data_IF_771323542462
#
_entry.id   IF_771323542462
#
_cell.length_a   1.000
_cell.length_b   1.000
_cell.length_c   1.000
_cell.angle_alpha   90.00
_cell.angle_beta   90.00
_cell.angle_gamma   90.00
#
_symmetry.space_group_name_H-M   'P 1'
#
loop_
_entity.id
_entity.type
_entity.pdbx_description
1 polymer ?
#
# COMPACT_ATOMS: atom_id res chain seq x y z
N UNK A 1 42.39 5.70 -28.60
CA UNK A 1 41.92 6.92 -28.22
C UNK A 1 40.50 7.17 -28.25
N UNK A 2 39.47 7.13 -28.98
CA UNK A 2 38.04 6.93 -29.03
C UNK A 2 37.46 6.02 -27.55
N UNK A 3 37.62 4.61 -27.66
CA UNK A 3 37.51 4.04 -26.72
C UNK A 3 37.44 4.74 -24.91
N UNK A 4 38.42 5.36 -25.13
CA UNK A 4 39.06 6.36 -23.73
C UNK A 4 37.77 7.28 -23.26
N UNK A 5 37.00 7.69 -24.52
CA UNK A 5 36.41 8.66 -24.21
C UNK A 5 35.03 8.26 -24.10
N UNK A 6 34.73 6.99 -24.97
CA UNK A 6 32.98 6.66 -24.32
C UNK A 6 33.20 6.26 -23.05
N UNK A 7 34.62 5.44 -22.58
CA UNK A 7 34.76 5.09 -20.55
C UNK A 7 34.21 6.26 -19.87
N UNK A 8 34.74 7.25 -20.09
CA UNK A 8 34.36 8.26 -19.52
C UNK A 8 32.69 8.94 -19.45
N UNK A 9 32.41 8.74 -20.84
CA UNK A 9 31.28 8.82 -20.55
C UNK A 9 30.50 7.78 -19.90
N UNK A 10 30.58 6.74 -19.81
CA UNK A 10 29.93 5.87 -19.50
C UNK A 10 29.88 5.81 -17.62
N UNK A 11 31.33 6.23 -17.48
CA UNK A 11 31.31 6.78 -15.65
C UNK A 11 30.98 8.02 -15.40
N UNK A 12 30.74 9.13 -16.57
CA UNK A 12 29.89 10.42 -15.95
C UNK A 12 28.13 9.63 -16.04
N UNK A 13 27.81 9.10 -17.07
CA UNK A 13 26.24 8.66 -16.85
C UNK A 13 25.71 7.77 -15.99
N UNK A 14 26.94 6.70 -15.32
CA UNK A 14 26.74 5.75 -14.24
C UNK A 14 26.51 6.75 -12.39
N UNK A 15 27.61 7.63 -13.12
CA UNK A 15 27.46 9.15 -11.68
C UNK A 15 26.36 9.63 -11.60
N UNK A 16 25.81 9.74 -12.69
CA UNK A 16 24.35 10.69 -12.55
C UNK A 16 23.42 9.78 -12.29
N UNK A 17 23.02 8.74 -12.97
CA UNK A 17 22.06 7.49 -12.89
C UNK A 17 22.66 7.32 -11.23
N UNK A 18 23.49 6.88 -10.29
CA UNK A 18 23.41 6.78 -9.01
C UNK A 18 23.38 8.01 -8.67
N UNK A 19 23.30 8.61 -8.43
CA UNK A 19 22.91 10.21 -7.79
C UNK A 19 21.57 10.62 -8.04
N UNK A 20 20.98 10.25 -9.53
CA UNK A 20 19.44 10.44 -9.66
C UNK A 20 18.32 9.48 -8.60
N UNK A 21 19.22 8.13 -8.45
CA UNK A 21 18.58 7.22 -7.41
C UNK A 21 18.83 7.15 -5.92
N UNK A 22 20.04 7.83 -6.00
CA UNK A 22 20.09 8.47 -4.04
C UNK A 22 18.95 9.46 -3.96
N UNK A 23 19.01 10.45 -4.89
CA UNK A 23 17.52 11.14 -4.36
C UNK A 23 16.33 11.23 -4.25
N UNK A 24 16.08 9.77 -5.09
CA UNK A 24 14.76 9.20 -5.08
C UNK A 24 14.72 8.35 -3.17
N UNK A 25 15.59 8.10 -2.97
CA UNK A 25 15.86 7.88 -1.44
C UNK A 25 14.40 8.91 -0.49
N UNK A 26 14.43 9.92 -1.06
CA UNK A 26 13.45 10.75 0.03
C UNK A 26 11.96 10.68 -0.48
N UNK A 27 11.65 9.64 -1.59
CA UNK A 27 10.24 9.21 -1.89
C UNK A 27 9.41 8.68 -0.76
N UNK A 28 8.34 8.41 -0.80
CA UNK A 28 7.10 8.44 0.15
C UNK A 28 7.66 6.66 0.87
N UNK A 29 8.13 5.80 -0.52
CA UNK A 29 8.08 4.75 -0.36
C UNK A 29 9.60 4.08 0.47
N UNK A 30 10.41 4.94 -0.09
CA UNK A 30 12.03 5.39 0.74
C UNK A 30 11.99 5.49 2.12
N UNK A 31 11.37 6.87 1.91
CA UNK A 31 11.12 7.65 3.09
C UNK A 31 9.45 7.35 4.25
N UNK A 32 9.18 6.36 4.99
CA UNK A 32 7.75 6.25 4.73
C UNK A 32 7.78 6.65 6.52
N UNK A 33 6.54 7.26 7.24
CA UNK A 33 6.21 7.47 7.98
C UNK A 33 5.14 6.81 8.97
N UNK A 34 4.95 5.50 8.15
CA UNK A 34 3.84 4.60 8.99
C UNK A 34 4.66 3.30 9.52
N UNK A 35 4.51 2.77 10.33
CA UNK A 35 4.76 1.44 10.47
C UNK A 35 4.82 0.35 9.48
N UNK A 36 3.90 0.22 8.85
CA UNK A 36 3.95 -0.46 7.43
C UNK A 36 4.32 -0.23 6.25
N UNK A 37 4.44 0.95 6.39
CA UNK A 37 5.65 1.65 5.47
C UNK A 37 7.04 0.97 5.85
N UNK A 38 7.41 1.67 7.06
CA UNK A 38 8.71 1.29 7.66
C UNK A 38 9.05 -0.30 7.18
N UNK A 39 8.06 -1.14 7.47
CA UNK A 39 8.43 -2.39 7.24
C UNK A 39 8.39 -2.96 5.83
N UNK A 40 7.71 -1.93 5.15
CA UNK A 40 8.12 -2.46 3.55
C UNK A 40 9.62 -1.58 2.92
N UNK A 41 9.87 -0.53 3.50
CA UNK A 41 11.45 -0.34 3.15
C UNK A 41 12.66 -1.30 3.47
N UNK A 42 12.26 -1.87 5.11
CA UNK A 42 12.94 -2.60 5.64
C UNK A 42 13.48 -3.78 4.69
N UNK A 43 12.10 -4.43 3.86
CA UNK A 43 12.32 -5.53 3.03
C UNK A 43 12.35 -4.90 1.63
N UNK A 44 12.31 -3.92 1.36
CA UNK A 44 13.08 -3.80 -0.18
C UNK A 44 14.49 -3.66 -0.16
N UNK A 45 15.15 -3.04 1.41
CA UNK A 45 16.32 -2.65 1.08
C UNK A 45 17.16 -4.60 1.49
N UNK A 46 16.64 -5.06 2.28
CA UNK A 46 16.80 -6.69 2.61
C UNK A 46 17.07 -7.39 1.27
N UNK A 47 16.00 -6.89 0.62
CA UNK A 47 15.97 -7.83 -0.81
C UNK A 47 17.18 -7.22 -2.18
N UNK A 48 17.31 -6.42 -1.60
CA UNK A 48 18.36 -5.51 -2.44
C UNK A 48 19.63 -6.17 -2.55
N UNK A 49 19.46 -6.14 -1.37
CA UNK A 49 21.48 -6.34 -0.79
C UNK A 49 21.25 -8.40 -0.93
N UNK A 50 20.21 -8.94 -0.39
CA UNK A 50 20.33 -9.98 -1.08
C UNK A 50 20.51 -10.23 -2.46
N UNK A 51 20.00 -9.47 -3.62
CA UNK A 51 20.44 -9.81 -4.93
C UNK A 51 21.19 -9.50 -5.36
N UNK A 52 22.12 -8.54 -4.32
CA UNK A 52 23.45 -7.54 -5.12
C UNK A 52 24.41 -8.64 -4.66
N UNK A 53 24.29 -9.67 -3.15
CA UNK A 53 25.48 -10.87 -3.13
C UNK A 53 25.43 -11.94 -4.20
N UNK A 54 23.79 -12.48 -5.11
CA UNK A 54 24.20 -12.89 -5.85
C UNK A 54 24.92 -12.58 -7.20
N UNK A 55 24.30 -11.14 -7.59
CA UNK A 55 24.99 -10.58 -9.01
C UNK A 55 26.47 -9.79 -8.52
N UNK A 56 26.65 -9.23 -7.57
CA UNK A 56 28.07 -8.56 -7.79
C UNK A 56 29.26 -10.23 -7.96
N UNK A 57 29.12 -11.50 -7.14
CA UNK A 57 30.08 -12.54 -7.23
C UNK A 57 29.30 -12.93 -8.85
N UNK A 58 28.40 -12.93 -9.42
CA UNK A 58 28.52 -13.26 -11.01
C UNK A 58 29.37 -12.62 -11.71
N UNK A 59 29.10 -11.38 -11.34
CA UNK A 59 29.51 -10.21 -12.22
C UNK A 59 31.37 -10.18 -12.24
N UNK A 60 31.63 -10.38 -11.12
CA UNK A 60 32.95 -10.77 -10.78
C UNK A 60 33.61 -11.78 -11.81
N UNK A 61 33.03 -12.95 -11.47
CA UNK A 61 33.11 -14.21 -12.18
C UNK A 61 33.55 -14.10 -13.24
N UNK A 62 32.61 -13.34 -13.95
CA UNK A 62 32.18 -13.70 -15.51
C UNK A 62 33.37 -12.10 -16.22
N UNK A 63 33.59 -11.46 -15.36
CA UNK A 63 35.02 -10.10 -16.07
C UNK A 63 36.47 -11.46 -16.06
N UNK A 64 36.38 -11.77 -14.42
CA UNK A 64 37.53 -12.90 -14.19
C UNK A 64 37.55 -13.82 -15.13
N UNK A 65 36.64 -14.73 -15.68
CA UNK A 65 36.85 -15.59 -16.44
C UNK A 65 37.34 -15.39 -17.79
N UNK A 66 36.32 -13.87 -18.31
CA UNK A 66 36.63 -13.67 -19.43
C UNK A 66 38.20 -12.80 -19.63
N UNK A 67 38.53 -12.39 -18.86
CA UNK A 67 39.76 -12.04 -18.74
C UNK A 67 41.02 -13.10 -18.47
N UNK A 68 40.90 -13.83 -17.52
CA UNK A 68 42.02 -15.14 -17.62
C UNK A 68 42.17 -16.27 -18.89
N UNK A 69 40.80 -16.31 -18.89
CA UNK A 69 40.86 -17.16 -20.49
C UNK A 69 40.58 -16.37 -21.98
N UNK A 70 41.27 -15.32 -21.97
CA UNK A 70 41.04 -14.27 -22.79
C UNK A 70 41.84 -15.11 -24.09
N UNK A 71 41.64 -14.62 -25.69
CA UNK A 71 42.50 -15.07 -26.41
C UNK A 71 43.97 -14.75 -26.02
N UNK A 72 44.30 -13.86 -25.71
CA UNK A 72 46.09 -13.52 -25.43
C UNK A 72 46.93 -13.89 -24.41
N UNK A 73 45.74 -14.56 -23.39
CA UNK A 73 46.46 -15.35 -21.99
C UNK A 73 46.65 -16.34 -22.60
N UNK A 74 48.25 -16.88 -22.82
CA UNK A 74 48.77 -17.60 -23.10
C UNK A 74 49.16 -18.79 -21.73
N UNK A 75 49.10 -18.08 -20.82
CA UNK A 75 49.68 -18.63 -19.50
C UNK A 75 48.37 -19.37 -18.43
N UNK A 76 47.17 -19.08 -19.08
CA UNK A 76 45.89 -19.78 -18.85
C UNK A 76 46.17 -21.26 -18.94
N UNK A 77 45.91 -22.13 -18.14
CA UNK A 77 45.43 -23.59 -18.20
C UNK A 77 44.41 -24.24 -18.81
N UNK A 78 44.49 -24.42 -20.14
CA UNK A 78 43.31 -25.34 -21.15
C UNK A 78 42.89 -26.62 -20.03
N UNK A 79 41.47 -26.36 -19.89
CA UNK A 79 41.00 -27.32 -19.37
C UNK A 79 39.25 -27.79 -20.19
N UNK A 80 39.59 -28.68 -21.46
CA UNK A 80 38.43 -28.78 -21.94
C UNK A 80 37.17 -29.30 -20.90
N UNK A 81 37.80 -30.23 -20.44
CA UNK A 81 37.22 -31.16 -19.99
C UNK A 81 36.47 -30.71 -18.51
N UNK A 82 36.53 -29.96 -17.64
CA UNK A 82 36.39 -29.55 -16.16
C UNK A 82 35.05 -28.73 -16.33
N UNK A 83 33.97 -29.02 -17.24
CA UNK A 83 33.04 -28.95 -17.23
C UNK A 83 31.86 -29.50 -16.25
N UNK A 84 32.88 -30.45 -15.41
CA UNK A 84 31.92 -31.53 -14.44
C UNK A 84 32.93 -31.83 -13.53
N UNK A 85 33.20 -30.60 -12.77
CA UNK A 85 33.78 -30.57 -11.61
C UNK A 85 32.24 -30.72 -10.05
N UNK A 86 32.57 -31.88 -10.04
CA UNK A 86 31.34 -31.80 -8.74
C UNK A 86 31.35 -30.54 -7.15
N UNK A 87 32.04 -30.17 -7.31
CA UNK A 87 32.66 -29.35 -6.06
C UNK A 87 31.74 -28.10 -6.58
N UNK A 88 32.18 -27.58 -8.04
CA UNK A 88 32.09 -26.52 -8.07
C UNK A 88 30.56 -26.26 -8.43
N UNK A 89 29.55 -27.56 -8.91
CA UNK A 89 28.47 -27.72 -9.35
C UNK A 89 27.68 -27.27 -8.11
N UNK A 90 28.46 -28.51 -7.00
CA UNK A 90 27.41 -28.43 -5.50
C UNK A 90 27.07 -26.89 -4.88
N UNK A 91 28.46 -25.69 -5.16
CA UNK A 91 28.36 -24.65 -4.72
C UNK A 91 27.25 -23.77 -5.89
N UNK A 92 27.32 -24.23 -7.00
CA UNK A 92 26.80 -23.31 -8.00
C UNK A 92 25.18 -23.50 -8.08
N UNK A 93 24.94 -24.78 -7.66
CA UNK A 93 23.54 -25.10 -7.08
C UNK A 93 22.97 -24.77 -5.71
N UNK A 94 23.93 -24.97 -4.50
CA UNK A 94 23.73 -24.86 -3.43
C UNK A 94 23.29 -23.50 -3.12
N UNK A 95 24.19 -22.45 -3.43
CA UNK A 95 23.90 -21.04 -3.11
C UNK A 95 22.76 -20.13 -3.66
N UNK A 96 22.32 -20.59 -4.93
CA UNK A 96 21.15 -20.09 -5.49
C UNK A 96 20.02 -20.53 -4.39
N UNK A 97 19.92 -22.33 -4.15
CA UNK A 97 18.70 -22.50 -3.86
C UNK A 97 18.52 -21.98 -2.08
N UNK A 98 19.41 -22.08 -1.64
CA UNK A 98 19.61 -21.52 -0.28
C UNK A 98 19.19 -19.88 0.10
N UNK A 99 19.57 -19.13 -0.86
CA UNK A 99 19.17 -17.59 -1.68
C UNK A 99 17.52 -17.67 -1.43
N UNK A 100 16.65 -18.61 -2.67
CA UNK A 100 15.47 -19.20 -2.55
C UNK A 100 14.87 -19.06 -1.63
N UNK A 101 15.58 -20.14 -0.56
CA UNK A 101 14.62 -20.57 0.37
C UNK A 101 14.52 -19.18 1.03
N UNK A 102 15.56 -18.59 1.68
CA UNK A 102 16.17 -17.38 2.02
C UNK A 102 14.62 -16.36 2.12
N UNK A 103 14.74 -16.10 0.60
CA UNK A 103 13.52 -15.22 0.45
C UNK A 103 12.37 -15.52 0.53
N UNK A 104 11.52 -16.96 0.13
CA UNK A 104 10.47 -17.40 0.40
C UNK A 104 9.73 -17.15 1.63
N UNK A 105 11.02 -17.96 2.52
CA UNK A 105 10.42 -17.60 3.85
C UNK A 105 10.26 -16.00 4.24
N UNK A 106 11.20 -15.22 3.60
CA UNK A 106 11.37 -13.62 4.31
C UNK A 106 9.51 -13.31 3.72
N UNK A 107 9.31 -13.82 2.82
CA UNK A 107 8.13 -13.13 1.94
C UNK A 107 7.11 -13.33 2.42
N UNK A 108 7.00 -15.10 2.94
CA UNK A 108 6.09 -15.04 3.44
C UNK A 108 5.73 -14.48 5.06
N UNK A 109 6.99 -14.35 5.34
CA UNK A 109 6.64 -13.96 6.74
C UNK A 109 5.97 -12.30 6.91
N UNK A 110 6.59 -11.90 5.96
CA UNK A 110 6.08 -10.35 5.94
C UNK A 110 4.98 -9.93 4.92
N UNK A 111 4.62 -11.18 4.26
CA UNK A 111 2.99 -10.81 3.05
C UNK A 111 2.14 -11.06 4.70
N UNK A 112 2.58 -12.00 5.53
CA UNK A 112 1.60 -11.94 6.72
C UNK A 112 1.23 -10.99 7.64
N UNK A 113 2.63 -10.48 8.10
CA UNK A 113 2.82 -9.34 8.89
C UNK A 113 2.59 -7.94 8.40
N UNK A 114 2.49 -7.73 6.89
CA UNK A 114 2.10 -5.94 6.26
C UNK A 114 0.98 -6.49 5.76
N UNK A 115 0.14 -8.26 6.15
CA UNK A 115 -1.19 -7.77 5.24
C UNK A 115 -2.55 -6.45 5.92
N UNK A 116 -2.90 -5.71 5.12
CA UNK A 116 -4.00 -4.56 5.21
C UNK A 116 -4.84 -4.56 6.43
N UNK A 117 -5.51 -6.01 6.15
CA UNK A 117 -6.74 -6.17 7.17
C UNK A 117 -6.18 -6.66 8.14
N UNK A 118 -4.89 -6.87 8.82
CA UNK A 118 -4.32 -7.55 9.99
C UNK A 118 -4.03 -6.05 11.11
N UNK A 119 -5.00 -6.50 12.15
CA UNK A 119 -4.29 -5.56 13.17
C UNK A 119 -3.33 -5.21 13.49
N UNK A 120 -3.13 -4.02 13.71
CA UNK A 120 -1.59 -3.57 14.02
C UNK A 120 -1.61 -3.17 15.80
N UNK A 121 -0.73 -3.92 16.19
CA UNK A 121 -0.22 -4.60 17.62
C UNK A 121 -0.27 -3.28 18.18
N UNK A 122 -0.85 -2.96 19.12
CA UNK A 122 -0.97 -1.52 19.78
C UNK A 122 -1.86 -1.36 21.09
N UNK A 123 -1.30 -0.81 22.14
CA UNK A 123 -1.76 -0.14 22.78
C UNK A 123 -3.30 0.44 22.94
N UNK A 124 -3.23 1.02 22.44
CA UNK A 124 -4.36 2.43 22.33
C UNK A 124 -5.27 1.49 21.00
N UNK A 125 -6.59 2.05 21.85
CA UNK A 125 -7.36 2.03 21.03
C UNK A 125 -7.57 2.41 20.03
N UNK A 126 -8.17 1.40 18.64
CA UNK A 126 -7.91 1.91 17.55
C UNK A 126 -9.42 3.03 16.94
N UNK A 127 -9.40 4.24 16.01
CA UNK A 127 -9.78 4.87 15.94
C UNK A 127 -10.49 4.30 14.61
N UNK A 128 -11.55 4.41 14.58
CA UNK A 128 -12.41 4.10 13.07
C UNK A 128 -12.81 4.88 12.33
N UNK A 129 -12.30 4.66 11.21
CA UNK A 129 -12.64 5.84 10.20
C UNK A 129 -13.45 5.25 9.06
N UNK A 130 -14.98 5.63 8.38
CA UNK A 130 -15.34 4.30 7.45
C UNK A 130 -15.26 5.53 6.01
N UNK A 131 -14.82 4.77 4.77
CA UNK A 131 -14.55 5.15 3.93
C UNK A 131 -15.44 5.14 2.79
N UNK A 132 -16.12 5.85 1.83
CA UNK A 132 -16.65 5.66 1.16
C UNK A 132 -16.09 6.47 -0.43
N UNK A 133 -15.92 6.32 -1.01
CA UNK A 133 -15.19 6.48 -1.99
C UNK A 133 -16.20 6.44 -3.17
N UNK A 134 -16.51 7.82 -3.89
CA UNK A 134 -17.71 8.65 -4.55
C UNK A 134 -17.05 8.87 -5.95
N UNK A 135 -17.52 9.36 -6.56
CA UNK A 135 -17.27 10.07 -7.60
C UNK A 135 -17.05 11.77 -8.01
N UNK A 136 -16.41 11.96 -7.70
CA UNK A 136 -14.57 12.01 -7.56
C UNK A 136 -14.33 12.47 -6.47
N UNK A 137 -14.49 11.94 -5.16
CA UNK A 137 -14.17 12.63 -3.70
C UNK A 137 -14.46 11.13 -2.85
N UNK A 138 -13.39 11.35 -1.50
CA UNK A 138 -13.37 10.47 -0.44
C UNK A 138 -14.36 11.33 0.08
N UNK A 139 -15.42 10.47 1.23
CA UNK A 139 -16.18 11.11 1.74
C UNK A 139 -16.02 9.91 2.73
N UNK A 140 -15.66 10.51 4.13
CA UNK A 140 -15.13 9.79 5.62
C UNK A 140 -16.00 9.89 7.01
N UNK A 141 -16.35 9.25 7.56
CA UNK A 141 -17.21 8.83 8.85
C UNK A 141 -16.82 8.34 9.58
N UNK A 142 -16.92 9.61 10.86
CA UNK A 142 -16.43 9.09 12.22
C UNK A 142 -17.30 8.57 13.26
N UNK A 143 -17.52 7.52 12.63
CA UNK A 143 -19.02 6.57 13.57
C UNK A 143 -18.81 7.09 14.78
N UNK A 144 -17.41 7.16 15.87
CA UNK A 144 -17.94 7.47 17.46
C UNK A 144 -18.03 8.68 17.50
N UNK A 145 -17.00 9.71 16.74
CA UNK A 145 -17.35 11.26 16.73
C UNK A 145 -18.66 11.67 16.69
N UNK A 146 -18.98 10.79 15.43
CA UNK A 146 -20.73 11.75 14.85
C UNK A 146 -20.08 12.41 13.98
N UNK A 147 -19.10 12.49 13.23
CA UNK A 147 -18.98 13.52 12.13
C UNK A 147 -18.37 12.86 10.88
N UNK A 148 -18.86 13.77 10.02
CA UNK A 148 -18.16 13.12 8.84
C UNK A 148 -17.65 14.27 8.20
N UNK A 149 -17.07 13.81 6.95
CA UNK A 149 -15.80 14.99 5.82
C UNK A 149 -15.55 14.27 4.43
N UNK A 150 -15.09 15.06 3.97
CA UNK A 150 -15.03 15.37 2.53
C UNK A 150 -13.62 15.53 2.08
N UNK A 151 -12.76 14.71 1.54
CA UNK A 151 -11.33 14.85 0.89
C UNK A 151 -10.20 15.77 2.50
N UNK A 152 -10.48 15.28 4.33
CA UNK A 152 -9.47 15.51 5.29
C UNK A 152 -10.15 14.95 5.76
N UNK A 153 -9.10 14.08 6.45
CA UNK A 153 -9.27 13.19 8.11
C UNK A 153 -8.09 13.32 8.38
N UNK A 154 -8.16 13.55 9.72
CA UNK A 154 -7.56 13.22 11.21
C UNK A 154 -7.49 12.62 11.92
N UNK A 155 -6.28 12.59 12.97
CA UNK A 155 -6.34 11.00 13.38
C UNK A 155 -4.91 11.64 14.42
N UNK A 156 -4.72 10.82 15.37
CA UNK A 156 -3.17 11.06 16.76
C UNK A 156 -2.48 10.11 15.85
N UNK A 157 -1.38 11.08 15.82
CA UNK A 157 0.10 9.93 15.37
C UNK A 157 -0.07 9.32 16.34
N UNK A 158 0.88 7.89 16.13
CA UNK A 158 1.13 6.39 17.45
C UNK A 158 -0.04 6.12 17.81
N UNK A 159 -1.07 6.04 16.86
CA UNK A 159 -2.48 6.05 17.57
C UNK A 159 -3.08 4.77 15.84
N UNK A 160 -3.06 3.63 16.40
CA UNK A 160 -3.55 2.68 15.37
C UNK A 160 -5.06 3.32 14.88
N UNK A 161 -5.27 3.24 13.41
CA UNK A 161 -6.79 3.46 12.66
C UNK A 161 -6.86 2.43 11.73
N UNK A 162 -8.14 1.87 12.24
CA UNK A 162 -8.80 0.89 11.43
C UNK A 162 -9.71 1.98 10.35
N UNK A 163 -9.44 1.33 8.90
CA UNK A 163 -9.91 2.23 8.05
C UNK A 163 -11.18 1.37 7.32
N UNK A 164 -12.07 1.11 7.55
CA UNK A 164 -13.22 0.43 6.96
C UNK A 164 -14.05 1.35 5.69
N UNK A 165 -13.63 0.72 4.30
CA UNK A 165 -13.47 1.17 2.96
C UNK A 165 -14.47 0.55 2.22
N UNK A 166 -15.26 0.92 1.57
CA UNK A 166 -16.06 0.51 0.55
C UNK A 166 -16.57 1.92 -0.48
N UNK A 167 -17.00 1.37 -1.46
CA UNK A 167 -16.99 2.38 -2.68
C UNK A 167 -18.55 2.44 -3.15
N UNK A 168 -19.01 3.65 -3.35
CA UNK A 168 -20.49 4.12 -4.12
C UNK A 168 -20.18 4.26 -5.71
N UNK A 169 -19.49 3.66 -6.05
CA UNK A 169 -19.24 3.75 -7.36
C UNK A 169 -18.46 2.78 -7.91
N UNK A 170 -17.51 2.89 -8.93
CA UNK A 170 -16.43 1.89 -9.63
C UNK A 170 -15.36 1.40 -8.45
N UNK A 171 -14.87 0.49 -8.54
CA UNK A 171 -13.82 -0.08 -7.40
C UNK A 171 -13.01 1.35 -7.70
N UNK A 172 -12.18 1.28 -6.66
CA UNK A 172 -11.09 2.17 -6.52
C UNK A 172 -10.03 1.54 -5.49
N UNK A 173 -9.20 2.36 -4.88
CA UNK A 173 -7.81 2.57 -4.44
C UNK A 173 -7.60 3.18 -3.69
N UNK A 174 -7.86 3.12 -2.12
CA UNK A 174 -7.44 4.29 -0.92
C UNK A 174 -6.08 3.81 -0.54
N UNK A 175 -5.41 4.72 -0.23
CA UNK A 175 -3.87 4.81 -0.61
C UNK A 175 -3.12 6.52 0.23
N UNK A 176 -2.86 5.80 1.10
CA UNK A 176 -1.83 7.17 2.06
C UNK A 176 -0.50 6.59 1.95
N UNK A 177 0.34 7.21 0.43
CA UNK A 177 1.50 6.20 0.47
C UNK A 177 2.63 6.73 1.48
N UNK A 178 2.70 7.64 2.49
CA UNK A 178 3.83 7.35 3.02
C UNK A 178 3.17 6.96 4.26
N UNK A 179 2.13 6.59 4.74
CA UNK A 179 1.86 5.13 5.74
C UNK A 179 2.09 4.26 5.33
N UNK A 180 2.05 3.83 4.32
CA UNK A 180 1.84 2.30 3.58
C UNK A 180 0.60 1.31 3.20
N UNK A 181 0.91 0.66 2.36
CA UNK A 181 -0.37 -0.24 2.33
C UNK A 181 -1.46 0.59 1.11
N UNK A 182 -2.22 -0.38 0.62
CA UNK A 182 -3.16 0.19 -0.06
C UNK A 182 -4.02 -1.27 0.22
N UNK A 183 -5.65 -0.50 -0.20
CA UNK A 183 -6.76 -1.42 -0.24
C UNK A 183 -7.72 -1.21 -1.00
N UNK A 184 -8.97 -1.63 -1.64
CA UNK A 184 -9.48 -2.03 -2.67
C UNK A 184 -10.70 -1.05 -1.92
N UNK A 185 -11.97 -0.18 -2.41
CA UNK A 185 -12.85 0.45 -2.42
C UNK A 185 -13.84 -0.11 -3.25
N UNK A 186 -14.51 -1.37 -3.16
CA UNK A 186 -15.52 -1.91 -3.81
C UNK A 186 -16.82 -2.05 -3.28
N UNK A 187 -17.72 -1.73 -4.18
CA UNK A 187 -19.23 -1.33 -3.86
C UNK A 187 -19.94 -2.53 -3.18
N UNK A 188 -20.37 -2.69 -2.39
CA UNK A 188 -20.91 -3.63 -1.96
C UNK A 188 -20.68 -4.49 -0.83
N UNK A 189 -18.81 -4.28 -0.69
CA UNK A 189 -18.25 -4.88 0.03
C UNK A 189 -17.19 -4.06 1.20
N UNK A 190 -17.03 -4.48 2.34
CA UNK A 190 -16.26 -3.48 3.39
C UNK A 190 -14.62 -4.28 3.11
N UNK A 191 -14.05 -3.47 3.42
CA UNK A 191 -12.32 -3.93 3.30
C UNK A 191 -11.56 -3.41 4.46
N UNK A 192 -11.13 -3.81 4.96
CA UNK A 192 -10.08 -3.24 6.21
C UNK A 192 -8.73 -2.25 6.05
N UNK A 193 -8.44 -1.64 6.25
CA UNK A 193 -6.97 -1.53 6.12
C UNK A 193 -6.76 -0.96 8.01
N UNK A 194 -5.53 -1.44 8.54
CA UNK A 194 -5.00 -0.53 9.53
C UNK A 194 -3.40 0.06 9.08
N UNK A 195 -3.52 1.12 9.48
CA UNK A 195 -2.38 2.23 9.63
C UNK A 195 -2.28 2.79 10.89
N UNK A 196 -0.73 3.23 11.04
CA UNK A 196 -0.35 4.10 12.33
C UNK A 196 0.59 5.10 11.77
N UNK A 197 0.38 6.52 12.37
CA UNK A 197 1.27 7.26 11.94
C UNK A 197 2.23 7.49 12.74
N UNK A 198 4.05 7.29 12.58
CA UNK A 198 4.50 7.18 13.27
C UNK A 198 5.22 8.85 13.85
N UNK A 199 5.03 9.94 12.52
CA UNK A 199 5.30 10.65 12.70
C UNK A 199 3.51 11.65 13.06
N UNK A 200 3.57 13.16 13.61
CA UNK A 200 2.30 13.75 12.96
C UNK A 200 2.94 15.08 12.07
N UNK A 201 2.15 15.39 11.32
CA UNK A 201 2.17 15.76 9.78
C UNK A 201 1.11 15.82 9.42
N UNK A 202 0.97 16.32 7.51
CA UNK A 202 0.03 16.58 6.62
C UNK A 202 0.62 15.29 5.41
N UNK A 203 -0.50 14.08 5.47
CA UNK A 203 0.38 13.11 4.67
C UNK A 203 -0.70 13.16 3.40
N UNK A 204 -0.62 13.12 2.21
CA UNK A 204 -1.03 13.25 0.85
C UNK A 204 -2.06 11.57 0.70
N UNK A 205 -3.18 11.56 0.30
CA UNK A 205 -4.25 10.56 0.48
C UNK A 205 -4.49 10.48 -1.26
N UNK A 206 -4.76 9.43 -1.86
CA UNK A 206 -4.75 9.62 -3.19
C UNK A 206 -5.34 8.54 -3.71
N UNK A 207 -6.61 8.52 -4.78
CA UNK A 207 -6.78 6.97 -5.49
C UNK A 207 -5.43 6.30 -6.21
N UNK A 208 -5.56 4.82 -6.32
CA UNK A 208 -4.56 4.32 -7.27
C UNK A 208 -5.05 3.98 -8.35
N UNK A 209 -6.40 3.71 -8.85
CA UNK A 209 -7.17 3.43 -9.76
C UNK A 209 -8.25 4.51 -10.47
N UNK A 210 -7.99 4.23 -11.84
CA UNK A 210 -8.83 5.32 -12.66
C UNK A 210 -9.97 5.02 -12.83
N UNK A 211 -10.67 5.90 -12.09
CA UNK A 211 -12.50 6.09 -12.09
C UNK A 211 -12.85 6.68 -12.65
N UNK A 212 -12.36 7.46 -13.93
CA UNK A 212 -13.53 8.33 -14.59
C UNK A 212 -12.39 9.80 -15.14
N UNK A 213 -13.43 10.65 -15.27
CA UNK A 213 -13.31 11.86 -15.93
C UNK A 213 -12.59 12.80 -14.72
N UNK A 214 -12.98 12.82 -13.31
CA UNK A 214 -12.84 13.72 -12.22
C UNK A 214 -11.22 12.85 -10.91
N UNK A 215 -11.10 11.50 -11.90
CA UNK A 215 -9.99 10.92 -11.56
C UNK A 215 -8.72 11.61 -10.35
N UNK A 216 -8.34 12.68 -11.60
CA UNK A 216 -6.80 13.04 -11.19
C UNK A 216 -7.15 14.87 -9.81
N UNK A 217 -8.64 14.65 -9.66
CA UNK A 217 -8.98 15.27 -8.27
C UNK A 217 -9.12 14.86 -7.63
N UNK A 218 -9.47 13.16 -7.31
CA UNK A 218 -9.35 12.34 -6.16
C UNK A 218 -8.45 12.54 -5.29
N UNK A 219 -8.10 13.43 -4.39
CA UNK A 219 -6.91 13.42 -3.46
C UNK A 219 -7.29 14.16 -2.39
N UNK A 220 -6.82 13.71 -1.15
CA UNK A 220 -7.28 14.48 0.14
C UNK A 220 -6.46 14.41 1.30
N UNK A 221 -6.15 14.60 2.16
CA UNK A 221 -5.06 15.16 3.24
C UNK A 221 -5.71 14.82 4.14
N UNK A 222 -4.42 14.08 4.74
CA UNK A 222 -4.75 12.69 6.37
C UNK A 222 -3.74 13.66 7.19
N UNK A 223 -4.02 13.61 8.02
CA UNK A 223 -3.87 15.01 9.12
C UNK A 223 -3.38 14.14 10.24
N UNK A 224 -1.98 14.05 10.45
CA UNK A 224 -1.89 13.05 11.73
C UNK A 224 -1.46 14.46 13.01
N UNK A 225 -2.47 14.04 13.90
CA UNK A 225 -1.96 14.89 14.70
C UNK A 225 -0.89 14.47 16.07
N UNK A 226 -0.42 15.80 16.51
CA UNK A 226 0.76 15.65 17.46
C UNK A 226 0.09 14.66 18.68
N UNK A 227 -1.31 14.86 18.88
CA UNK A 227 -1.36 14.99 20.38
C UNK A 227 -3.25 14.22 20.16
N UNK A 228 -3.71 13.83 21.23
CA UNK A 228 -5.38 13.87 21.63
C UNK A 228 -6.04 15.24 21.72
N UNK A 229 -5.23 15.98 22.06
CA UNK A 229 -6.11 17.38 22.50
C UNK A 229 -6.25 17.93 21.03
N UNK A 230 -5.12 18.11 19.86
CA UNK A 230 -4.76 18.43 19.03
C UNK A 230 -6.34 18.23 17.65
N UNK A 231 -6.50 16.58 18.14
CA UNK A 231 -7.36 15.47 17.22
C UNK A 231 -8.93 16.12 17.97
N UNK A 232 -9.08 16.34 19.05
CA UNK A 232 -10.49 16.64 19.65
C UNK A 232 -10.57 17.73 19.14
N UNK A 233 -9.73 19.40 19.29
CA UNK A 233 -9.83 19.91 18.65
C UNK A 233 -10.29 20.00 16.81
N UNK A 234 -9.93 19.62 16.06
CA UNK A 234 -10.32 19.21 15.01
C UNK A 234 -11.58 18.66 14.79
N UNK A 235 -11.89 17.76 15.50
CA UNK A 235 -13.19 17.31 15.81
C UNK A 235 -14.72 18.34 15.72
N UNK A 236 -13.75 19.25 17.33
CA UNK A 236 -14.84 20.19 17.39
C UNK A 236 -14.90 21.58 16.46
N UNK A 237 -13.90 21.61 15.96
CA UNK A 237 -14.33 21.98 14.34
C UNK A 237 -15.57 21.70 13.72
N UNK A 238 -15.79 20.54 12.83
CA UNK A 238 -16.10 19.44 12.10
C UNK A 238 -17.68 19.64 12.99
N UNK A 239 -17.70 19.73 14.09
CA UNK A 239 -19.06 19.97 14.88
C UNK A 239 -19.65 21.05 14.78
N UNK A 240 -18.79 21.86 14.54
CA UNK A 240 -19.72 23.37 14.44
C UNK A 240 -20.25 23.70 13.14
N UNK A 241 -19.98 22.82 11.81
CA UNK A 241 -20.07 22.96 10.43
C UNK A 241 -22.08 23.03 10.78
N UNK A 242 -22.82 23.50 9.74
CA UNK A 242 -24.06 23.93 9.37
C UNK A 242 -24.94 22.66 9.05
N UNK A 243 -23.75 21.99 8.41
CA UNK A 243 -24.22 21.16 6.80
C UNK A 243 -24.43 19.55 7.92
N UNK A 244 -25.20 18.58 7.46
CA UNK A 244 -25.33 17.46 8.25
C UNK A 244 -26.00 16.31 7.31
N UNK A 245 -25.28 15.41 6.88
CA UNK A 245 -26.10 14.16 6.55
C UNK A 245 -26.64 12.92 7.22
N UNK A 246 -28.40 13.77 7.51
CA UNK A 246 -29.13 12.91 8.30
C UNK A 246 -30.22 11.85 7.68
N UNK A 247 -30.03 11.90 6.18
CA UNK A 247 -30.98 10.67 5.83
C UNK A 247 -30.04 10.57 4.31
N UNK A 248 -30.52 9.40 3.90
CA UNK A 248 -29.95 8.93 2.41
C UNK A 248 -30.59 9.79 1.24
N UNK A 249 -31.45 10.75 1.39
CA UNK A 249 -31.24 11.73 0.03
C UNK A 249 -30.62 12.44 0.14
N UNK A 250 -30.00 13.43 1.49
CA UNK A 250 -28.65 13.83 1.67
C UNK A 250 -27.42 13.71 1.15
N UNK A 251 -27.59 12.20 1.22
CA UNK A 251 -26.55 11.49 1.19
C UNK A 251 -26.03 11.25 -0.38
N UNK A 252 -27.32 10.99 -1.01
CA UNK A 252 -26.94 11.06 -2.31
C UNK A 252 -27.08 12.12 -2.97
N UNK A 253 -27.31 12.95 -2.54
CA UNK A 253 -26.91 14.35 -3.17
C UNK A 253 -25.63 14.80 -3.21
N UNK A 254 -24.97 13.96 -2.39
CA UNK A 254 -23.28 14.04 -1.99
C UNK A 254 -22.36 13.58 -3.09
N UNK A 255 -23.52 12.66 -2.90
CA UNK A 255 -22.53 11.25 -4.04
C UNK A 255 -22.83 11.61 -5.34
N UNK A 256 -23.63 12.59 -5.90
CA UNK A 256 -23.43 12.90 -7.56
C UNK A 256 -22.07 12.85 -7.98
N UNK A 257 -22.21 12.75 -9.03
CA UNK A 257 -20.30 12.89 -9.46
C UNK A 257 -20.29 14.46 -9.37
N UNK A 258 -18.84 14.86 -8.98
CA UNK A 258 -17.85 16.06 -9.06
C UNK A 258 -17.31 15.85 -8.90
N UNK A 259 -16.36 17.09 -9.78
CA UNK A 259 -14.56 17.11 -9.41
C UNK A 259 -13.92 18.39 -8.71
N UNK A 260 -12.65 17.82 -8.11
CA UNK A 260 -11.93 19.13 -7.75
C UNK A 260 -12.87 19.61 -6.22
N UNK A 261 -13.25 18.62 -5.47
CA UNK A 261 -13.95 18.79 -4.29
C UNK A 261 -13.50 19.90 -3.21
N UNK A 262 -13.89 20.89 -2.71
CA UNK A 262 -13.22 21.42 -1.51
C UNK A 262 -13.64 20.31 -0.29
N UNK A 263 -12.76 20.64 0.81
CA UNK A 263 -12.75 20.22 2.04
C UNK A 263 -13.83 20.62 2.43
N UNK A 264 -14.92 19.50 3.09
CA UNK A 264 -16.25 20.13 4.02
C UNK A 264 -16.45 19.23 5.19
N UNK A 265 -16.88 19.77 5.85
CA UNK A 265 -17.07 19.02 7.24
C UNK A 265 -18.89 18.95 7.41
N UNK A 266 -19.18 17.92 8.39
CA UNK A 266 -20.62 17.63 8.39
C UNK A 266 -20.44 17.04 10.20
N UNK A 267 -21.47 18.52 10.71
CA UNK A 267 -21.54 18.05 12.07
C UNK A 267 -22.23 16.75 12.59
N UNK A 268 -23.02 16.02 11.86
CA UNK A 268 -24.07 15.15 12.25
C UNK A 268 -23.99 14.24 10.91
N UNK A 269 -24.04 12.50 11.37
CA UNK A 269 -24.41 11.72 10.19
C UNK A 269 -25.70 10.37 10.44
N UNK A 270 -26.11 10.38 9.40
CA UNK A 270 -26.95 9.25 9.87
C UNK A 270 -26.85 7.96 10.37
N UNK A 271 -26.63 7.32 11.26
CA UNK A 271 -26.61 5.99 12.20
C UNK A 271 -26.59 5.13 11.07
N UNK A 272 -25.52 4.44 11.56
CA UNK A 272 -25.37 3.05 10.73
C UNK A 272 -25.34 3.72 8.30
N UNK A 273 -24.82 4.96 8.30
CA UNK A 273 -24.86 5.29 7.17
C UNK A 273 -24.32 4.31 6.33
N UNK A 274 -22.81 3.78 6.74
CA UNK A 274 -21.84 3.00 6.23
C UNK A 274 -22.47 1.77 5.38
N UNK A 275 -23.03 1.15 6.82
CA UNK A 275 -23.73 -0.14 6.28
C UNK A 275 -24.66 -0.25 5.28
N UNK A 276 -25.63 1.54 5.57
CA UNK A 276 -26.33 1.19 4.44
C UNK A 276 -25.80 1.61 3.21
N UNK A 277 -25.33 2.19 2.79
CA UNK A 277 -24.28 1.97 1.49
C UNK A 277 -23.93 1.28 1.05
N UNK A 278 -23.28 -0.15 1.79
CA UNK A 278 -22.86 -1.65 1.24
C UNK A 278 -24.26 -2.30 0.69
N UNK A 279 -25.15 -1.89 1.99
CA UNK A 279 -26.14 -2.77 1.41
C UNK A 279 -26.96 -2.40 0.53
N UNK A 280 -26.52 -1.24 -0.22
CA UNK A 280 -27.38 -0.72 -1.41
C UNK A 280 -27.26 -1.63 -3.07
N UNK A 281 -25.79 -1.78 -2.61
CA UNK A 281 -25.09 -2.33 -3.47
C UNK A 281 -25.00 -3.85 -3.59
N UNK A 282 -25.24 -4.66 -2.64
CA UNK A 282 -25.08 -5.71 -2.02
C UNK A 282 -26.57 -6.71 -3.18
N UNK A 283 -26.33 -7.64 -3.76
CA UNK A 283 -27.45 -8.58 -4.45
C UNK A 283 -28.65 -8.63 -3.66
N UNK A 284 -29.67 -9.22 -3.94
CA UNK A 284 -30.99 -9.46 -3.65
C UNK A 284 -31.20 -10.23 -2.65
N UNK A 285 -31.82 -10.28 -1.14
CA UNK A 285 -31.63 -10.78 -0.31
C UNK A 285 -30.14 -11.30 1.04
N UNK A 286 -29.06 -9.99 0.33
CA UNK A 286 -28.27 -10.24 0.72
C UNK A 286 -27.87 -9.22 2.10
N UNK A 287 -27.40 -8.63 3.22
CA UNK A 287 -27.86 -7.67 3.59
C UNK A 287 -26.55 -7.71 4.45
N UNK A 288 -25.50 -6.97 5.38
CA UNK A 288 -24.83 -6.35 6.04
C UNK A 288 -24.99 -6.53 7.54
N UNK A 289 -25.43 -6.73 8.18
CA UNK A 289 -25.10 -6.83 9.54
C UNK A 289 -24.20 -5.99 10.48
N UNK A 290 -24.36 -4.91 11.27
CA UNK A 290 -23.75 -3.74 12.36
C UNK A 290 -22.74 -5.25 13.07
N UNK A 291 -23.76 -6.14 13.12
CA UNK A 291 -23.09 -6.93 13.62
C UNK A 291 -21.61 -7.80 13.64
N UNK A 292 -21.62 -8.30 12.01
CA UNK A 292 -21.06 -8.73 11.64
C UNK A 292 -19.46 -8.36 10.61
N UNK A 293 -19.84 -6.86 11.15
CA UNK A 293 -18.73 -6.39 10.43
C UNK A 293 -17.16 -6.77 11.21
N UNK A 294 -16.77 -7.17 11.99
CA UNK A 294 -15.82 -7.72 12.64
C UNK A 294 -15.59 -9.17 12.25
N UNK A 295 -16.50 -9.80 11.73
CA UNK A 295 -16.13 -11.24 11.54
C UNK A 295 -16.06 -11.83 9.71
N UNK A 296 -15.64 -10.53 8.94
CA UNK A 296 -15.23 -10.72 7.52
C UNK A 296 -14.47 -11.64 7.10
N UNK A 297 -13.27 -11.87 7.97
CA UNK A 297 -11.95 -12.40 7.25
C UNK A 297 -12.88 -13.79 6.64
N UNK A 298 -13.54 -14.62 7.02
CA UNK A 298 -14.09 -16.19 6.74
C UNK A 298 -14.85 -16.19 5.36
N UNK A 299 -15.43 -14.90 5.25
CA UNK A 299 -16.52 -15.19 4.01
C UNK A 299 -16.07 -15.48 2.45
N UNK A 300 -14.48 -14.97 2.81
CA UNK A 300 -14.08 -15.14 1.26
C UNK A 300 -14.10 -16.45 0.84
N UNK A 301 -13.65 -17.38 1.74
CA UNK A 301 -13.84 -19.04 1.57
C UNK A 301 -15.11 -19.53 1.39
N UNK A 302 -15.90 -18.80 1.38
CA UNK A 302 -17.29 -19.38 0.85
C UNK A 302 -17.66 -19.44 -0.05
N UNK A 303 -17.35 -18.36 -0.63
CA UNK A 303 -18.01 -18.54 -2.14
C UNK A 303 -17.79 -19.11 -3.36
N UNK A 304 -16.26 -19.41 -3.22
CA UNK A 304 -16.18 -20.24 -4.28
C UNK A 304 -16.33 -21.86 -4.48
N UNK A 305 -17.41 -22.32 -3.41
CA UNK A 305 -17.90 -23.78 -3.58
C UNK A 305 -19.30 -24.02 -4.03
N UNK A 306 -19.80 -22.67 -5.24
CA UNK A 306 -21.59 -22.51 -4.90
C UNK A 306 -21.62 -23.10 -6.59
N UNK A 307 -20.54 -22.79 -7.30
CA UNK A 307 -20.86 -22.84 -8.68
C UNK A 307 -20.74 -24.19 -9.88
N UNK A 308 -20.23 -25.48 -8.50
CA UNK A 308 -20.41 -26.42 -9.44
C UNK A 308 -21.13 -27.30 -9.56
N UNK A 309 -23.00 -26.86 -8.76
CA UNK A 309 -23.86 -27.99 -8.89
C UNK A 309 -24.27 -27.67 -9.93
N UNK A 310 -24.58 -27.00 -10.89
CA UNK A 310 -25.59 -26.97 -11.75
C UNK A 310 -25.73 -27.31 -13.35
N UNK A 311 -25.27 -28.29 -13.50
CA UNK A 311 -25.33 -29.04 -14.98
C UNK A 311 -26.03 -30.42 -14.76
N UNK A 312 -27.46 -30.11 -14.90
CA UNK A 312 -28.12 -31.67 -15.60
C UNK A 312 -29.46 -31.10 -16.34
#
# INVERSE_FOLDING_TARGET
MRLRKYNKSLGWLSLIAGTALLSGCNSALLDPKGQIGLEQRSLILTAXGLMLIVVIPAIVMAIGFAWKYRATNKDAKYSPNWSHSNKVEAVVWTVPILIIIFLAVLTWKTTHALEPSKPLXHDXKPXTIEVXXMDWKWFFIYPEQGIATVNEIAFPANTPVEFKVTSNSVMNSFFIPRLGSQIYAMAGMQTXLHLIANEAGTYDGLSANYSGAGFSGMKFKAIATPDNETFNQWVAKAKQSPTVINDMATYEKLAAPSEFNKVEYFSSVKPNLFVDVINKFMGHGKSMDVTQSEGEHNAHEGMDMNHAETSH
#
